data_IF_201156920851
#
_entry.id   IF_201156920851
#
_cell.length_a   1.000
_cell.length_b   1.000
_cell.length_c   1.000
_cell.angle_alpha   90.00
_cell.angle_beta   90.00
_cell.angle_gamma   90.00
#
_symmetry.space_group_name_H-M   'P 1'
#
loop_
_entity.id
_entity.type
_entity.pdbx_description
1 polymer ?
#
# COMPACT_ATOMS: atom_id res chain seq x y z
N UNK A 1 78.41 5.14 -9.97
CA UNK A 1 77.65 4.21 -10.28
C UNK A 1 76.02 4.95 -9.88
N UNK A 2 75.17 5.61 -10.53
CA UNK A 2 74.24 6.22 -10.18
C UNK A 2 72.88 5.39 -10.35
N UNK A 3 72.13 4.73 -8.92
CA UNK A 3 71.14 3.96 -9.30
C UNK A 3 69.84 4.74 -9.24
N UNK A 4 68.90 5.02 -10.52
CA UNK A 4 67.90 5.81 -10.29
C UNK A 4 66.69 4.52 -10.07
N UNK A 5 66.01 5.07 -8.88
CA UNK A 5 64.53 3.98 -7.93
C UNK A 5 63.49 4.15 -9.54
N UNK A 6 63.03 3.43 -9.45
CA UNK A 6 61.92 3.96 -10.66
C UNK A 6 60.33 4.29 -9.51
N UNK A 7 60.74 5.39 -9.67
CA UNK A 7 59.24 6.00 -9.55
C UNK A 7 58.66 6.23 -10.28
N UNK A 8 57.70 4.92 -11.14
CA UNK A 8 56.66 4.92 -12.84
C UNK A 8 55.62 5.84 -12.67
N UNK A 9 54.99 5.75 -11.10
CA UNK A 9 53.85 6.08 -11.57
C UNK A 9 53.02 6.61 -9.65
N UNK A 10 53.46 8.32 -10.27
CA UNK A 10 52.62 9.41 -9.19
C UNK A 10 51.94 10.06 -10.30
N UNK A 11 50.60 9.61 -10.09
CA UNK A 11 49.41 10.44 -11.23
C UNK A 11 49.19 11.62 -9.87
N UNK A 12 49.31 12.78 -10.17
CA UNK A 12 48.48 13.59 -9.26
C UNK A 12 47.21 13.92 -9.68
N UNK A 13 46.10 13.18 -9.59
CA UNK A 13 44.75 13.53 -9.34
C UNK A 13 44.34 14.59 -8.68
N UNK A 14 43.90 15.63 -8.88
CA UNK A 14 43.86 16.93 -8.71
C UNK A 14 42.58 17.06 -8.12
N UNK A 15 41.66 16.28 -7.09
CA UNK A 15 40.91 16.25 -6.16
C UNK A 15 40.52 16.99 -4.69
N UNK A 16 40.39 17.90 -4.92
CA UNK A 16 39.73 18.42 -3.51
C UNK A 16 39.10 17.38 -2.31
N UNK A 17 39.72 17.78 -1.52
CA UNK A 17 39.03 16.63 0.09
C UNK A 17 39.66 15.10 -0.09
N UNK A 18 40.70 14.91 0.05
CA UNK A 18 40.80 13.83 1.00
C UNK A 18 42.94 13.44 1.75
N UNK A 19 42.54 13.32 2.80
CA UNK A 19 43.70 12.97 3.29
C UNK A 19 44.14 12.34 2.65
N UNK A 20 45.87 12.48 1.97
CA UNK A 20 46.11 11.33 1.26
C UNK A 20 47.33 10.83 2.42
N UNK A 21 46.92 9.30 2.88
CA UNK A 21 47.63 8.55 4.39
C UNK A 21 49.06 7.71 3.27
N UNK A 22 50.20 8.22 4.09
CA UNK A 22 51.40 7.45 3.24
C UNK A 22 51.65 6.39 4.04
N UNK A 23 52.29 5.25 4.33
CA UNK A 23 52.72 4.18 5.28
C UNK A 23 54.14 3.84 5.17
N UNK A 24 54.70 4.41 6.04
CA UNK A 24 56.05 4.31 5.90
C UNK A 24 56.32 3.01 6.97
N UNK A 25 57.08 1.98 6.64
CA UNK A 25 57.73 0.96 7.46
C UNK A 25 58.87 1.54 7.98
N UNK A 26 58.53 1.27 9.39
CA UNK A 26 60.36 1.62 10.32
C UNK A 26 60.12 0.10 11.20
N UNK A 27 61.71 0.10 11.06
CA UNK A 27 61.99 -0.93 11.25
C UNK A 27 62.37 -0.81 12.80
N UNK A 28 61.62 -1.10 13.95
CA UNK A 28 62.17 -0.58 15.62
C UNK A 28 63.58 -1.82 16.01
N UNK A 29 64.24 -0.43 15.66
CA UNK A 29 65.81 -0.90 16.62
C UNK A 29 65.55 -1.01 17.95
N UNK A 30 65.37 -1.95 18.93
CA UNK A 30 65.30 -1.66 20.15
C UNK A 30 66.67 -0.93 20.90
N UNK A 31 66.54 0.19 21.36
CA UNK A 31 67.25 1.24 22.18
C UNK A 31 66.66 1.31 23.71
N UNK A 32 67.21 0.61 24.29
CA UNK A 32 66.69 0.61 25.76
C UNK A 32 67.20 1.86 26.38
N UNK A 33 66.45 3.10 26.51
CA UNK A 33 66.40 4.27 27.73
C UNK A 33 65.50 4.35 28.06
N UNK A 34 65.78 4.53 29.74
CA UNK A 34 64.70 4.99 30.85
C UNK A 34 63.71 6.40 30.49
N UNK A 35 62.44 5.96 30.40
CA UNK A 35 61.70 7.39 30.25
C UNK A 35 59.99 7.04 31.08
N UNK A 36 59.77 7.46 31.33
CA UNK A 36 58.14 7.54 32.12
C UNK A 36 57.31 7.24 30.98
N UNK A 37 55.84 6.46 31.63
CA UNK A 37 54.71 6.31 30.94
C UNK A 37 54.00 7.28 30.30
N UNK A 38 54.42 7.79 29.08
CA UNK A 38 53.50 8.84 28.97
C UNK A 38 52.26 7.90 27.89
N UNK A 39 51.39 7.41 28.70
CA UNK A 39 50.11 6.76 28.17
C UNK A 39 49.60 7.55 26.79
N UNK A 40 49.82 7.31 25.56
CA UNK A 40 48.99 8.21 24.67
C UNK A 40 47.12 8.02 24.86
N UNK A 41 46.57 9.40 24.43
CA UNK A 41 45.61 9.24 24.52
C UNK A 41 44.57 8.82 24.04
N UNK A 42 43.80 7.86 24.92
CA UNK A 42 42.94 6.82 23.81
C UNK A 42 41.50 7.14 23.85
N UNK A 43 41.57 7.92 22.88
CA UNK A 43 39.94 8.71 22.38
C UNK A 43 38.80 7.68 22.85
N UNK A 44 38.27 7.40 23.56
CA UNK A 44 37.11 6.41 24.21
C UNK A 44 35.95 7.70 23.92
N UNK A 45 35.21 8.10 23.65
CA UNK A 45 34.12 8.96 23.35
C UNK A 45 33.40 9.17 22.24
N UNK A 46 32.90 7.62 21.35
CA UNK A 46 31.44 8.43 20.43
C UNK A 46 30.71 6.96 20.51
N UNK A 47 30.71 6.27 20.88
CA UNK A 47 30.02 5.03 20.90
C UNK A 47 28.36 5.15 21.50
N UNK A 48 28.56 6.28 22.58
CA UNK A 48 27.04 6.48 23.13
C UNK A 48 26.19 7.44 22.14
N UNK A 49 26.69 7.90 21.91
CA UNK A 49 25.90 9.38 20.68
C UNK A 49 25.76 8.56 19.59
N UNK A 50 26.05 7.52 19.01
CA UNK A 50 25.89 6.68 18.32
C UNK A 50 24.25 5.76 18.35
N UNK A 51 24.47 4.98 19.54
CA UNK A 51 23.14 4.74 19.94
C UNK A 51 22.10 5.11 20.29
N UNK A 52 22.23 6.51 20.81
CA UNK A 52 20.84 7.60 20.95
C UNK A 52 20.55 7.80 19.86
N UNK A 53 21.47 8.14 18.63
CA UNK A 53 21.07 8.13 17.14
C UNK A 53 19.69 7.05 16.75
N UNK A 54 20.42 5.88 16.51
CA UNK A 54 19.64 4.69 16.16
C UNK A 54 18.61 4.30 17.05
N UNK A 55 17.83 4.82 18.42
CA UNK A 55 16.87 4.81 19.05
C UNK A 55 16.17 5.30 18.76
N UNK A 56 16.43 7.03 17.87
CA UNK A 56 15.60 8.27 17.83
C UNK A 56 15.00 7.23 16.65
N UNK A 57 15.72 7.21 15.82
CA UNK A 57 15.59 6.70 14.21
C UNK A 57 14.72 5.72 14.58
N UNK A 58 14.69 4.59 15.36
CA UNK A 58 13.90 3.40 15.36
C UNK A 58 12.42 3.81 15.89
N UNK A 59 12.33 4.61 16.67
CA UNK A 59 11.19 5.02 16.90
C UNK A 59 9.99 5.95 15.97
N UNK A 60 11.09 6.71 15.68
CA UNK A 60 10.50 7.70 14.10
C UNK A 60 10.00 6.32 12.87
N UNK A 61 10.69 5.27 12.98
CA UNK A 61 10.30 4.33 11.66
C UNK A 61 8.80 3.13 12.56
N UNK A 62 8.93 2.84 13.53
CA UNK A 62 7.92 2.21 14.37
C UNK A 62 6.42 3.17 14.74
N UNK A 63 6.50 4.29 14.40
CA UNK A 63 5.48 5.34 14.58
C UNK A 63 4.89 5.47 13.26
N UNK A 64 5.86 5.49 12.17
CA UNK A 64 5.70 5.68 10.79
C UNK A 64 4.73 4.29 10.15
N UNK A 65 5.48 3.21 10.73
CA UNK A 65 4.58 1.92 10.26
C UNK A 65 3.74 1.68 10.99
N UNK A 66 3.45 2.38 11.87
CA UNK A 66 1.71 2.14 12.59
C UNK A 66 0.91 2.62 12.16
N UNK A 67 0.78 4.54 11.49
CA UNK A 67 0.04 4.82 10.97
C UNK A 67 0.22 4.41 9.64
N UNK A 68 0.83 4.03 9.05
CA UNK A 68 0.68 3.61 7.70
C UNK A 68 -0.04 1.78 7.63
N UNK A 69 0.36 1.26 8.78
CA UNK A 69 -0.67 0.36 8.30
C UNK A 69 -2.06 0.09 8.69
N UNK A 70 -2.62 1.35 9.89
CA UNK A 70 -3.75 1.83 10.10
C UNK A 70 -4.04 2.28 8.81
N UNK A 71 -3.64 3.71 8.41
CA UNK A 71 -4.05 4.03 6.82
C UNK A 71 -4.75 2.78 5.78
N UNK A 72 -3.92 1.68 5.63
CA UNK A 72 -4.00 0.68 4.62
C UNK A 72 -4.91 0.26 4.73
N UNK A 73 -5.06 -0.61 6.44
CA UNK A 73 -6.04 -0.92 6.77
C UNK A 73 -7.69 -0.29 6.74
N UNK A 74 -7.68 1.06 7.31
CA UNK A 74 -8.65 1.47 6.48
C UNK A 74 -8.85 1.88 5.01
N UNK A 75 -8.25 1.97 4.61
CA UNK A 75 -8.45 2.13 2.73
C UNK A 75 -8.81 0.47 2.42
N UNK A 76 -8.31 -0.60 2.74
CA UNK A 76 -8.93 -1.93 2.45
C UNK A 76 -10.17 -2.23 2.74
N UNK A 77 -10.56 -1.61 4.45
CA UNK A 77 -11.62 -1.73 4.54
C UNK A 77 -12.59 -1.08 4.16
N UNK A 78 -12.50 0.16 3.64
CA UNK A 78 -13.45 0.48 2.75
C UNK A 78 -13.32 -0.05 1.30
N UNK A 79 -12.39 -0.03 1.15
CA UNK A 79 -12.05 -0.62 -0.63
C UNK A 79 -13.12 -2.09 -0.11
N UNK A 80 -12.72 -2.63 0.29
CA UNK A 80 -13.39 -4.00 0.34
C UNK A 80 -15.10 -3.69 0.57
N UNK A 81 -15.55 -2.65 1.26
CA UNK A 81 -16.96 -2.28 1.52
C UNK A 81 -17.56 -1.93 0.23
N UNK A 82 -17.06 -0.98 -0.44
CA UNK A 82 -17.01 -0.35 -1.73
C UNK A 82 -17.55 -1.19 -2.43
N UNK A 83 -15.92 -1.86 -2.82
CA UNK A 83 -16.28 -3.66 -3.92
C UNK A 83 -17.26 -4.47 -3.63
N UNK A 84 -17.19 -4.72 -2.40
CA UNK A 84 -18.92 -5.81 -1.95
C UNK A 84 -20.16 -5.27 -2.22
N UNK A 85 -20.18 -3.60 -2.19
CA UNK A 85 -21.43 -3.33 -2.41
C UNK A 85 -21.50 -2.74 -3.90
N UNK A 86 -20.09 -2.92 -5.22
CA UNK A 86 -20.32 -2.74 -6.77
C UNK A 86 -20.60 -4.10 -7.06
N UNK A 87 -20.01 -5.40 -6.08
CA UNK A 87 -20.03 -6.56 -6.91
C UNK A 87 -21.79 -6.94 -6.30
N UNK A 88 -22.51 -6.77 -5.41
CA UNK A 88 -23.52 -7.27 -5.17
C UNK A 88 -24.70 -5.87 -6.08
N UNK A 89 -24.22 -5.18 -6.46
CA UNK A 89 -24.71 -4.16 -7.44
C UNK A 89 -24.61 -4.52 -9.18
N UNK A 90 -23.68 -4.85 -9.45
CA UNK A 90 -23.33 -5.71 -10.34
C UNK A 90 -23.80 -7.03 -10.68
N UNK A 91 -23.88 -7.64 -9.75
CA UNK A 91 -24.53 -9.05 -10.15
C UNK A 91 -25.96 -8.99 -9.98
N UNK A 92 -26.41 -7.96 -9.18
CA UNK A 92 -27.95 -7.66 -8.86
C UNK A 92 -27.86 -7.08 -10.91
N UNK A 93 -27.72 -6.33 -11.15
CA UNK A 93 -27.65 -5.59 -12.62
C UNK A 93 -27.73 -6.88 -13.54
N UNK A 94 -26.60 -7.47 -13.20
CA UNK A 94 -26.96 -8.90 -14.58
C UNK A 94 -27.88 -9.83 -14.57
N UNK A 95 -28.04 -10.12 -12.88
CA UNK A 95 -29.30 -10.70 -12.83
C UNK A 95 -30.49 -9.99 -13.54
N UNK A 96 -30.67 -8.79 -13.17
CA UNK A 96 -31.65 -8.13 -14.09
C UNK A 96 -31.85 -7.73 -15.67
N UNK A 97 -30.63 -7.71 -16.19
CA UNK A 97 -30.42 -8.56 -17.44
C UNK A 97 -30.58 -9.54 -17.80
N UNK A 98 -29.71 -10.57 -17.28
CA UNK A 98 -29.97 -11.86 -18.16
C UNK A 98 -31.63 -12.86 -17.51
N UNK A 99 -32.32 -12.04 -16.12
CA UNK A 99 -33.59 -12.48 -16.23
C UNK A 99 -34.01 -10.96 -16.32
N UNK A 100 -34.90 -10.61 -17.06
CA UNK A 100 -35.96 -9.20 -17.29
C UNK A 100 -36.90 -9.01 -16.12
N UNK A 101 -36.33 -9.34 -14.80
CA UNK A 101 -37.07 -8.90 -13.83
C UNK A 101 -36.90 -7.44 -13.41
N UNK A 102 -37.26 -6.64 -14.17
CA UNK A 102 -37.67 -4.95 -13.71
C UNK A 102 -38.61 -5.05 -12.67
N UNK A 103 -37.75 -4.67 -11.48
CA UNK A 103 -39.31 -4.08 -10.55
C UNK A 103 -40.32 -3.42 -11.43
N UNK A 104 -41.37 -3.83 -10.50
CA UNK A 104 -42.25 -2.74 -10.63
C UNK A 104 -42.94 -2.23 -9.39
N UNK A 105 -43.38 -1.18 -8.82
CA UNK A 105 -44.21 -0.85 -7.72
C UNK A 105 -45.55 -1.37 -8.09
N UNK A 106 -46.18 -1.63 -6.66
CA UNK A 106 -47.62 -1.61 -6.71
C UNK A 106 -48.56 -0.50 -7.32
N UNK A 107 -47.88 0.39 -7.17
CA UNK A 107 -49.04 1.63 -8.37
C UNK A 107 -48.92 1.25 -9.81
N UNK A 108 -47.75 0.63 -10.67
CA UNK A 108 -47.80 0.80 -11.83
C UNK A 108 -48.43 -0.50 -12.00
N UNK A 109 -48.33 -1.74 -11.40
CA UNK A 109 -49.41 -2.63 -11.72
C UNK A 109 -50.51 -2.73 -11.43
N UNK A 110 -50.69 -1.96 -10.32
CA UNK A 110 -52.45 -1.23 -10.25
C UNK A 110 -53.10 -0.83 -11.66
N UNK A 111 -52.41 -0.15 -12.05
CA UNK A 111 -52.58 0.76 -13.68
C UNK A 111 -52.53 0.30 -14.31
N UNK A 112 -51.15 -0.89 -14.77
CA UNK A 112 -51.35 -2.02 -15.84
C UNK A 112 -52.39 -2.88 -15.62
N UNK A 113 -53.13 -3.34 -14.60
CA UNK A 113 -54.44 -3.88 -14.61
C UNK A 113 -55.25 -2.91 -14.53
N UNK A 114 -55.37 -1.72 -14.61
CA UNK A 114 -56.70 -1.11 -14.37
C UNK A 114 -57.70 -1.55 -13.02
N UNK A 115 -56.48 -1.89 -11.86
CA UNK A 115 -57.20 -1.86 -10.33
C UNK A 115 -57.72 -3.31 -10.44
N UNK A 116 -56.69 -4.06 -11.23
CA UNK A 116 -56.99 -5.72 -10.61
C UNK A 116 -58.48 -6.12 -11.03
N UNK A 117 -58.87 -5.70 -12.55
CA UNK A 117 -60.15 -5.57 -12.47
C UNK A 117 -60.34 -7.06 -13.53
N UNK A 118 -59.87 -7.16 -14.26
CA UNK A 118 -60.06 -8.90 -15.18
C UNK A 118 -59.25 -10.08 -14.69
N UNK A 119 -59.84 -10.84 -13.61
CA UNK A 119 -59.21 -11.88 -13.25
C UNK A 119 -59.00 -12.86 -14.65
N UNK A 120 -57.68 -13.56 -14.78
CA UNK A 120 -57.53 -14.63 -15.63
C UNK A 120 -57.59 -15.99 -15.33
N UNK A 121 -57.40 -16.07 -13.83
CA UNK A 121 -57.83 -17.46 -12.68
C UNK A 121 -57.17 -17.15 -11.80
N UNK A 122 -57.55 -18.19 -10.75
CA UNK A 122 -57.11 -18.16 -9.25
C UNK A 122 -56.59 -19.69 -8.97
N UNK A 123 -56.20 -19.86 -7.96
CA UNK A 123 -55.30 -20.75 -7.68
C UNK A 123 -54.97 -21.01 -6.19
N UNK A 124 -54.18 -21.74 -5.40
CA UNK A 124 -53.66 -21.88 -4.23
C UNK A 124 -52.39 -20.88 -4.03
N UNK A 125 -51.94 -20.21 -5.11
CA UNK A 125 -51.00 -18.79 -4.74
C UNK A 125 -51.55 -17.69 -5.13
N UNK A 126 -52.69 -17.49 -5.03
CA UNK A 126 -53.69 -16.36 -5.24
C UNK A 126 -54.19 -16.29 -6.96
N UNK A 127 -54.77 -15.02 -7.24
CA UNK A 127 -55.39 -14.71 -8.33
C UNK A 127 -54.44 -14.24 -9.53
N UNK A 128 -54.98 -14.37 -10.71
CA UNK A 128 -54.05 -13.70 -11.69
C UNK A 128 -54.41 -12.69 -12.86
N UNK A 129 -53.91 -11.68 -12.56
CA UNK A 129 -54.90 -10.38 -13.30
C UNK A 129 -54.39 -10.03 -14.71
N UNK A 130 -55.33 -9.79 -15.61
CA UNK A 130 -54.40 -9.63 -17.01
C UNK A 130 -54.50 -7.82 -16.81
N UNK A 131 -53.24 -7.59 -17.40
CA UNK A 131 -52.52 -5.95 -17.44
C UNK A 131 -52.02 -5.83 -18.79
N UNK A 132 -51.61 -4.24 -18.87
CA UNK A 132 -50.78 -4.24 -20.24
C UNK A 132 -49.73 -2.98 -19.81
N UNK A 133 -48.44 -3.44 -20.15
CA UNK A 133 -47.16 -2.42 -19.63
C UNK A 133 -47.05 -1.72 -21.39
N UNK A 134 -46.19 -0.67 -21.13
CA UNK A 134 -45.47 0.36 -21.92
C UNK A 134 -46.70 0.56 -22.85
N UNK A 135 -47.35 1.53 -22.10
CA UNK A 135 -48.91 2.15 -22.56
C UNK A 135 -49.55 1.10 -23.56
N UNK A 136 -49.80 -0.52 -23.55
CA UNK A 136 -50.59 -1.05 -24.12
C UNK A 136 -49.71 -1.89 -25.12
N UNK A 137 -48.35 -1.93 -24.90
CA UNK A 137 -47.35 -2.23 -26.25
C UNK A 137 -47.05 -3.65 -26.05
N UNK A 138 -47.52 -3.93 -24.50
CA UNK A 138 -46.85 -5.75 -23.66
C UNK A 138 -48.26 -6.07 -22.86
N UNK A 139 -48.74 -6.82 -23.89
CA UNK A 139 -49.73 -7.63 -22.94
C UNK A 139 -48.90 -8.67 -21.84
N UNK A 140 -49.61 -8.56 -20.27
CA UNK A 140 -49.43 -8.80 -19.24
C UNK A 140 -50.18 -9.94 -18.03
N UNK A 141 -49.32 -11.07 -17.71
CA UNK A 141 -50.72 -11.32 -16.53
C UNK A 141 -49.71 -10.86 -14.90
N UNK A 142 -50.61 -10.30 -13.79
CA UNK A 142 -49.90 -10.09 -12.94
C UNK A 142 -49.90 -11.30 -11.91
N UNK A 143 -49.54 -11.77 -11.10
CA UNK A 143 -50.28 -12.32 -9.82
C UNK A 143 -49.55 -11.82 -8.63
#
# INVERSE_FOLDING_TARGET
>A
MKHKFPLKYITRENNQDQSSTAFFKVGTRSIESNSFPVKPPVVLTTSKKAWMLILVVSLGFVTYSCIALAISGFYIFKFRVIKYRRLLEIGISSLTEEFTLRSYSYNELRRATNGFKEELGKGSFGAVYKGTLYKGKKLVAVK
#
